data_IF_546158750636
#
_entry.id   IF_546158750636
#
_cell.length_a   1.000
_cell.length_b   1.000
_cell.length_c   1.000
_cell.angle_alpha   90.00
_cell.angle_beta   90.00
_cell.angle_gamma   90.00
#
_symmetry.space_group_name_H-M   'P 1'
#
loop_
_entity.id
_entity.type
_entity.pdbx_description
1 polymer ?
#
# COMPACT_ATOMS: atom_id res chain seq x y z
N UNK A 1 8.36 -9.86 14.23
CA UNK A 1 8.61 -10.50 14.14
C UNK A 1 8.66 -10.47 12.31
N UNK A 2 7.78 -9.05 11.68
CA UNK A 2 7.72 -9.00 10.38
C UNK A 2 8.59 -8.73 9.45
N UNK A 3 8.36 -9.09 8.19
CA UNK A 3 9.78 -9.16 7.46
C UNK A 3 10.01 -7.35 7.42
N UNK A 4 10.16 -6.76 7.42
CA UNK A 4 10.03 -4.96 7.24
C UNK A 4 10.66 -4.73 8.16
N UNK A 5 10.05 -4.76 9.74
CA UNK A 5 10.80 -4.53 10.93
C UNK A 5 11.81 -4.83 11.50
N UNK A 6 11.77 -6.64 10.99
CA UNK A 6 13.46 -7.39 11.10
C UNK A 6 14.47 -6.85 10.19
N UNK A 7 13.70 -6.93 8.59
CA UNK A 7 15.27 -6.61 7.70
C UNK A 7 15.68 -5.08 8.14
N UNK A 8 14.33 -4.49 7.47
CA UNK A 8 14.79 -2.75 7.79
C UNK A 8 15.32 -2.13 8.89
N UNK A 9 14.61 -2.35 9.63
CA UNK A 9 14.40 -1.58 10.67
C UNK A 9 15.86 -2.31 12.04
N UNK A 10 15.67 -3.69 11.91
CA UNK A 10 16.92 -4.53 13.29
C UNK A 10 18.31 -4.74 12.00
N UNK A 11 17.82 -5.59 11.53
CA UNK A 11 19.02 -6.74 10.92
C UNK A 11 20.02 -5.63 9.77
N UNK A 12 19.52 -4.80 9.01
CA UNK A 12 20.12 -4.04 7.90
C UNK A 12 20.80 -3.08 8.85
N UNK A 13 20.15 -2.43 9.71
CA UNK A 13 21.39 -1.18 10.30
C UNK A 13 22.45 -2.14 11.37
N UNK A 14 22.29 -3.15 12.16
CA UNK A 14 23.16 -3.72 12.77
C UNK A 14 24.18 -4.04 11.76
N UNK A 15 23.84 -4.59 10.57
CA UNK A 15 24.85 -5.38 9.07
C UNK A 15 25.99 -3.89 9.29
N UNK A 16 25.41 -3.04 9.19
CA UNK A 16 25.43 -1.50 8.48
C UNK A 16 26.86 -0.97 9.82
N UNK A 17 26.33 -1.67 10.82
CA UNK A 17 27.34 -1.11 12.12
C UNK A 17 26.57 0.48 12.55
N UNK A 18 25.11 0.07 12.17
CA UNK A 18 24.58 1.75 12.54
C UNK A 18 23.70 1.32 13.88
N UNK A 19 23.97 2.40 14.78
CA UNK A 19 22.98 2.34 16.40
C UNK A 19 21.77 1.86 15.59
N UNK A 20 20.94 1.45 16.74
CA UNK A 20 19.59 1.06 16.73
C UNK A 20 18.70 1.10 18.23
N UNK A 21 17.73 1.89 17.90
CA UNK A 21 16.95 2.38 19.35
C UNK A 21 16.04 0.95 19.11
N UNK A 22 15.81 0.29 19.64
CA UNK A 22 14.51 -0.93 19.99
C UNK A 22 13.37 0.21 20.94
N UNK A 23 12.51 0.30 20.17
CA UNK A 23 11.22 0.41 21.13
C UNK A 23 10.23 -1.05 20.94
N UNK A 24 10.46 -1.52 22.12
CA UNK A 24 9.13 -2.58 22.16
C UNK A 24 7.85 -2.72 22.10
N UNK A 25 7.64 -1.65 22.75
CA UNK A 25 6.24 -1.16 22.77
C UNK A 25 5.99 0.33 22.42
N UNK A 26 5.53 0.08 20.84
CA UNK A 26 5.17 1.56 20.34
C UNK A 26 3.56 2.45 21.29
N UNK A 27 4.07 3.97 21.72
CA UNK A 27 3.10 4.85 22.08
C UNK A 27 3.13 6.12 21.31
N UNK A 28 2.02 5.71 20.38
CA UNK A 28 1.67 7.52 19.78
C UNK A 28 2.07 8.77 20.34
N UNK A 29 1.48 8.63 21.53
CA UNK A 29 1.25 9.65 22.63
C UNK A 29 3.01 9.65 22.96
N UNK A 30 3.75 8.85 23.28
CA UNK A 30 5.14 9.31 23.78
C UNK A 30 6.08 9.34 22.38
N UNK A 31 5.32 9.43 20.89
CA UNK A 31 6.47 9.28 19.76
C UNK A 31 7.03 10.68 20.07
N UNK A 32 6.44 11.79 20.16
CA UNK A 32 7.24 12.93 20.28
C UNK A 32 8.20 13.38 20.89
N UNK A 33 7.81 12.69 22.40
CA UNK A 33 9.27 12.67 23.20
C UNK A 33 10.57 12.00 23.01
N UNK A 34 10.23 11.04 22.43
CA UNK A 34 10.93 9.65 22.11
C UNK A 34 11.85 10.84 21.05
N UNK A 35 10.74 11.35 19.75
CA UNK A 35 11.85 12.24 18.66
C UNK A 35 12.77 13.22 19.37
N UNK A 36 12.09 13.95 20.60
CA UNK A 36 13.25 14.93 20.87
C UNK A 36 14.34 13.96 21.47
N UNK A 37 14.02 13.34 22.62
CA UNK A 37 15.09 12.27 23.35
C UNK A 37 16.38 11.91 22.81
N UNK A 38 15.99 11.41 21.40
CA UNK A 38 16.64 10.40 20.99
C UNK A 38 17.30 10.94 19.74
N UNK A 39 17.08 12.08 18.84
CA UNK A 39 16.55 12.41 17.53
C UNK A 39 17.28 11.70 16.53
N UNK A 40 16.89 10.96 16.61
CA UNK A 40 17.15 9.51 14.97
C UNK A 40 17.57 10.42 13.89
N UNK A 41 18.52 10.04 13.61
CA UNK A 41 18.70 10.16 11.94
C UNK A 41 17.99 9.48 10.84
N UNK A 42 17.25 8.33 11.36
CA UNK A 42 16.71 7.50 10.16
C UNK A 42 14.99 6.56 10.86
N UNK A 43 14.09 7.06 10.27
CA UNK A 43 12.80 6.21 11.27
C UNK A 43 12.30 5.60 9.84
N UNK A 44 11.89 4.54 10.59
CA UNK A 44 11.50 3.21 9.05
C UNK A 44 10.38 2.82 9.81
N UNK A 45 9.14 3.08 9.35
CA UNK A 45 7.57 2.75 9.78
C UNK A 45 6.84 2.31 8.29
N UNK A 46 4.89 2.14 8.99
CA UNK A 46 4.33 2.04 7.62
C UNK A 46 3.44 3.26 7.97
N UNK A 47 2.44 3.10 7.13
CA UNK A 47 1.23 4.09 6.38
C UNK A 47 0.72 4.83 7.81
N UNK A 48 0.34 3.54 8.48
CA UNK A 48 -0.42 3.75 9.57
C UNK A 48 0.57 4.91 11.37
N UNK A 49 2.03 4.79 11.30
CA UNK A 49 2.47 5.30 12.04
C UNK A 49 2.73 6.49 11.46
N UNK A 50 2.68 7.26 10.25
CA UNK A 50 2.73 8.50 9.45
C UNK A 50 1.31 9.17 9.56
N UNK A 51 0.24 8.60 10.00
CA UNK A 51 -1.23 9.22 10.51
C UNK A 51 -0.99 9.34 12.11
N UNK A 52 -0.48 8.41 12.84
CA UNK A 52 -0.61 8.99 13.76
C UNK A 52 0.39 9.99 14.28
N UNK A 53 1.82 10.51 13.47
CA UNK A 53 2.59 11.06 13.64
C UNK A 53 1.83 12.61 13.67
N UNK A 54 1.29 12.76 12.20
CA UNK A 54 0.55 14.08 11.64
C UNK A 54 -0.88 14.26 12.27
N UNK A 55 -1.30 13.37 13.09
CA UNK A 55 -2.68 13.68 13.87
C UNK A 55 -2.06 14.10 15.15
N UNK A 56 -0.45 14.14 15.66
CA UNK A 56 -0.45 14.10 17.29
C UNK A 56 0.41 15.65 17.28
N UNK A 57 -0.42 16.14 17.81
CA UNK A 57 -0.03 17.79 18.37
C UNK A 57 0.60 18.37 19.45
N UNK A 58 1.59 17.09 19.55
CA UNK A 58 2.87 16.98 20.39
C UNK A 58 4.37 17.08 19.39
N UNK A 59 3.32 16.85 18.31
CA UNK A 59 4.92 17.56 17.30
C UNK A 59 4.86 18.61 17.19
N UNK A 60 3.97 19.98 17.19
CA UNK A 60 3.84 21.16 17.08
C UNK A 60 5.26 22.25 17.26
N UNK A 61 5.72 21.63 18.36
CA UNK A 61 6.76 22.09 17.94
C UNK A 61 8.69 21.75 17.96
N UNK A 62 8.16 20.33 17.88
CA UNK A 62 9.81 19.56 17.33
C UNK A 62 10.58 19.77 16.46
N UNK A 63 11.82 20.10 16.52
CA UNK A 63 12.18 20.06 15.56
C UNK A 63 13.46 18.71 14.65
N UNK A 64 12.55 18.39 13.83
CA UNK A 64 13.15 17.15 12.88
C UNK A 64 14.37 17.48 12.21
N UNK A 65 15.19 18.37 11.86
CA UNK A 65 16.37 18.94 11.19
C UNK A 65 17.29 17.63 11.31
N UNK A 66 17.42 16.89 12.18
CA UNK A 66 18.34 15.84 12.31
C UNK A 66 17.82 14.52 11.53
N UNK A 67 16.94 14.64 10.78
CA UNK A 67 16.37 13.53 9.94
C UNK A 67 16.83 13.51 8.72
N UNK A 68 17.99 12.58 8.26
CA UNK A 68 17.81 12.07 6.98
C UNK A 68 17.20 11.00 6.15
N UNK A 69 16.82 10.15 7.07
CA UNK A 69 15.87 9.35 6.28
C UNK A 69 14.65 9.03 7.05
N UNK A 70 13.19 8.71 6.08
CA UNK A 70 12.15 8.90 6.61
C UNK A 70 11.73 7.60 5.59
N UNK A 71 11.37 6.65 5.74
CA UNK A 71 11.03 5.25 5.23
C UNK A 71 9.86 4.57 5.32
N UNK A 72 9.42 5.08 4.32
CA UNK A 72 7.81 4.12 4.26
C UNK A 72 7.86 2.20 3.59
N UNK A 73 7.07 1.69 4.54
CA UNK A 73 7.34 0.33 3.96
C UNK A 73 5.96 -0.42 4.24
N UNK A 74 6.02 -1.99 4.12
CA UNK A 74 4.63 -2.77 4.69
C UNK A 74 3.34 -2.54 4.36
N UNK A 75 3.19 -1.62 3.83
CA UNK A 75 2.16 -0.93 3.24
C UNK A 75 1.66 -0.25 2.13
N UNK A 76 0.94 -0.19 1.44
CA UNK A 76 0.81 1.15 0.12
C UNK A 76 0.51 2.06 0.79
N UNK A 77 1.63 3.63 0.66
CA UNK A 77 1.91 4.75 0.61
C UNK A 77 0.77 5.76 -0.13
N UNK A 78 -0.48 6.32 0.05
CA UNK A 78 -1.21 6.56 -0.94
C UNK A 78 -0.28 7.97 -1.30
N UNK A 79 -0.70 8.29 -2.40
CA UNK A 79 -0.37 9.83 -2.59
C UNK A 79 -0.14 11.28 -2.34
N UNK A 80 -1.83 11.38 -1.33
CA UNK A 80 -2.13 11.98 -0.18
C UNK A 80 -1.00 11.93 0.88
N UNK A 81 -1.49 10.87 1.55
CA UNK A 81 -0.33 10.61 2.40
C UNK A 81 1.45 10.68 2.47
N UNK A 82 1.88 10.88 1.09
CA UNK A 82 3.03 10.73 1.27
C UNK A 82 3.49 12.72 0.74
N UNK A 83 2.56 13.21 0.23
CA UNK A 83 2.22 14.86 0.22
C UNK A 83 2.16 15.35 1.54
N UNK A 84 1.32 14.83 2.39
CA UNK A 84 0.78 15.25 4.17
C UNK A 84 2.50 15.01 4.98
N UNK A 85 2.84 14.22 4.43
CA UNK A 85 4.26 13.72 4.90
C UNK A 85 5.09 14.38 4.73
N UNK A 86 5.39 14.81 3.30
CA UNK A 86 6.50 15.87 2.71
C UNK A 86 6.61 17.15 3.06
N UNK A 87 5.48 17.55 3.45
CA UNK A 87 5.23 19.00 3.94
C UNK A 87 5.35 18.80 5.50
N UNK A 88 5.01 18.29 5.86
CA UNK A 88 5.31 17.71 7.75
C UNK A 88 6.65 18.14 7.94
N UNK A 89 7.53 17.04 7.31
CA UNK A 89 8.54 16.97 7.73
C UNK A 89 9.37 18.58 6.85
N UNK A 90 8.85 19.23 6.33
CA UNK A 90 9.44 20.43 5.58
C UNK A 90 9.41 21.75 7.03
N UNK A 91 8.12 21.53 7.33
CA UNK A 91 6.90 22.88 8.32
C UNK A 91 8.37 22.40 9.74
N UNK A 92 8.92 21.02 9.95
CA UNK A 92 9.69 21.18 11.12
C UNK A 92 11.00 20.73 11.49
N UNK A 93 11.83 21.49 9.72
CA UNK A 93 12.79 21.50 9.53
C UNK A 93 13.38 20.57 9.01
N UNK A 94 13.01 19.25 8.59
CA UNK A 94 13.52 18.21 7.70
C UNK A 94 13.54 18.64 6.50
N UNK A 95 14.52 18.97 5.41
CA UNK A 95 14.67 19.21 4.21
C UNK A 95 15.09 17.69 3.57
N UNK A 96 13.98 17.23 3.81
CA UNK A 96 13.57 15.70 3.06
C UNK A 96 12.62 15.31 2.48
N UNK A 97 12.46 14.65 1.89
CA UNK A 97 10.75 13.72 1.37
C UNK A 97 10.87 12.10 2.05
N UNK A 98 9.64 11.57 2.07
CA UNK A 98 9.84 10.37 2.58
C UNK A 98 9.85 9.53 1.61
N UNK A 99 11.21 8.29 1.38
CA UNK A 99 11.12 7.43 0.96
C UNK A 99 9.98 6.26 0.72
N UNK A 100 10.20 4.98 -0.24
CA UNK A 100 9.49 4.37 -0.32
C UNK A 100 10.12 3.04 -0.30
N UNK A 101 9.63 1.73 0.16
CA UNK A 101 9.98 0.63 -0.11
C UNK A 101 9.12 -0.46 -0.47
N UNK A 102 9.36 -1.60 -1.40
CA UNK A 102 8.32 -2.38 -1.68
C UNK A 102 9.61 -3.50 -1.52
N UNK A 103 8.38 -4.76 -1.06
CA UNK A 103 8.56 -6.14 -1.10
C UNK A 103 7.57 -6.66 0.18
N UNK A 104 7.83 -8.10 -0.32
CA UNK A 104 7.35 -9.12 0.54
C UNK A 104 7.79 -9.97 1.45
N UNK A 105 7.52 -11.08 2.15
CA UNK A 105 8.21 -11.99 2.73
C UNK A 105 8.45 -13.02 2.15
N UNK A 106 7.58 -13.29 0.48
CA UNK A 106 8.35 -14.36 -0.39
C UNK A 106 9.63 -13.29 -0.73
N UNK A 107 9.85 -12.18 -0.74
CA UNK A 107 11.05 -11.54 -1.43
C UNK A 107 12.25 -10.82 0.35
N UNK A 108 12.06 -11.38 1.35
CA UNK A 108 12.83 -11.35 2.35
C UNK A 108 12.87 -9.34 3.00
N UNK A 109 11.30 -9.46 2.86
CA UNK A 109 11.27 -7.58 3.49
C UNK A 109 11.23 -6.79 2.08
N UNK A 110 12.61 -5.89 1.27
CA UNK A 110 12.22 -4.70 0.48
C UNK A 110 13.28 -5.74 -0.36
N UNK A 111 12.89 -5.11 -1.85
CA UNK A 111 13.38 -5.57 -2.78
C UNK A 111 13.89 -4.74 -3.97
N UNK A 112 12.81 -2.97 -3.70
CA UNK A 112 13.29 -2.04 -4.08
C UNK A 112 13.02 -0.61 -3.16
N UNK A 113 13.40 0.39 -3.51
CA UNK A 113 13.77 1.55 -3.08
C UNK A 113 13.91 2.38 -3.89
N UNK A 114 13.22 3.97 -3.42
CA UNK A 114 13.05 5.28 -3.86
C UNK A 114 14.76 5.92 -3.38
N UNK A 115 15.68 5.84 -3.99
CA UNK A 115 17.09 6.67 -3.95
C UNK A 115 16.49 7.90 -4.13
N UNK A 116 17.43 8.83 -3.57
CA UNK A 116 17.72 10.43 -4.02
C UNK A 116 18.13 9.93 -6.19
N UNK A 117 16.86 10.71 -6.75
CA UNK A 117 16.69 11.15 -7.88
C UNK A 117 15.73 10.00 -8.35
N UNK A 118 15.26 9.41 -7.83
CA UNK A 118 14.18 8.19 -8.08
C UNK A 118 13.03 7.92 -7.50
N UNK A 119 13.01 9.09 -6.42
CA UNK A 119 11.69 8.71 -5.33
C UNK A 119 10.65 10.02 -6.15
N UNK A 120 10.26 9.29 -7.34
CA UNK A 120 8.91 9.89 -7.98
C UNK A 120 7.35 10.09 -7.39
N UNK A 121 6.82 10.98 -6.78
CA UNK A 121 5.37 10.39 -6.28
C UNK A 121 4.82 9.35 -7.19
N UNK A 122 4.15 8.33 -5.85
CA UNK A 122 3.06 7.32 -5.67
C UNK A 122 4.68 5.99 -6.78
N UNK A 123 5.65 6.11 -6.79
CA UNK A 123 7.10 4.86 -7.06
C UNK A 123 7.12 4.28 -5.94
N UNK A 124 7.28 3.05 -6.48
CA UNK A 124 8.67 2.36 -5.20
C UNK A 124 9.68 2.10 -5.51
N UNK A 125 9.85 2.73 -6.50
CA UNK A 125 12.00 3.12 -6.57
C UNK A 125 12.10 2.08 -8.21
N UNK A 126 13.48 1.66 -7.51
CA UNK A 126 14.26 0.94 -8.74
C UNK A 126 14.68 -0.01 -7.59
N UNK A 127 15.11 -1.49 -8.38
CA UNK A 127 15.63 -2.24 -8.03
C UNK A 127 16.48 -2.29 -6.89
N UNK A 128 16.89 -3.00 -5.84
CA UNK A 128 17.63 -3.05 -4.47
C UNK A 128 18.73 -4.01 -5.21
N UNK A 129 20.37 -3.86 -5.28
CA UNK A 129 21.31 -4.39 -5.84
C UNK A 129 21.09 -5.48 -5.51
N UNK A 130 21.27 -6.49 -6.67
CA UNK A 130 21.32 -8.04 -6.59
C UNK A 130 20.21 -7.89 -7.36
N UNK A 131 18.79 -7.49 -7.25
CA UNK A 131 17.33 -7.72 -7.54
C UNK A 131 16.89 -7.37 -9.19
N UNK A 132 16.03 -7.92 -9.55
CA UNK A 132 16.11 -7.54 -10.92
C UNK A 132 14.08 -7.69 -10.99
N UNK A 133 13.72 -7.10 -11.85
CA UNK A 133 12.36 -6.70 -11.94
C UNK A 133 11.58 -7.03 -13.21
N UNK A 134 10.50 -7.70 -13.81
CA UNK A 134 9.57 -7.35 -15.16
C UNK A 134 8.68 -7.20 -14.99
N UNK A 135 7.64 -6.93 -15.82
CA UNK A 135 6.22 -7.19 -15.76
C UNK A 135 6.11 -7.94 -16.50
N UNK A 136 5.18 -9.09 -16.30
CA UNK A 136 4.62 -10.12 -16.92
C UNK A 136 3.27 -9.69 -17.09
N UNK A 137 2.49 -10.22 -18.22
CA UNK A 137 1.31 -10.39 -18.46
C UNK A 137 0.76 -11.51 -17.25
N UNK A 138 -0.50 -11.07 -16.83
CA UNK A 138 -0.72 -11.52 -15.44
C UNK A 138 -1.13 -13.46 -15.45
N UNK A 139 -0.85 -14.37 -14.64
CA UNK A 139 -1.01 -15.52 -14.96
C UNK A 139 -0.13 -16.16 -15.73
N UNK A 140 0.73 -15.44 -16.74
CA UNK A 140 1.69 -15.97 -17.39
C UNK A 140 3.17 -15.80 -17.11
N UNK A 141 4.10 -16.28 -17.94
CA UNK A 141 5.59 -15.75 -18.29
C UNK A 141 5.82 -14.57 -19.44
N UNK A 142 5.14 -14.67 -20.20
CA UNK A 142 5.62 -13.36 -21.04
C UNK A 142 4.94 -12.25 -20.22
N UNK A 143 6.83 -11.37 -20.93
CA UNK A 143 7.37 -10.19 -20.34
C UNK A 143 6.62 -9.19 -21.25
N UNK A 144 6.48 -7.90 -20.40
CA UNK A 144 5.76 -6.74 -21.26
C UNK A 144 7.02 -5.86 -21.26
N UNK A 145 6.53 -5.07 -21.85
CA UNK A 145 7.40 -3.80 -22.32
C UNK A 145 7.25 -2.58 -21.29
N UNK A 146 8.19 -2.26 -21.30
CA UNK A 146 8.40 -0.60 -20.13
C UNK A 146 7.00 0.20 -20.78
N UNK A 147 6.29 0.58 -19.59
CA UNK A 147 5.02 1.20 -19.60
C UNK A 147 3.92 0.66 -19.68
N UNK A 148 3.96 -0.61 -19.87
CA UNK A 148 2.66 -1.61 -19.95
C UNK A 148 2.84 -1.83 -18.46
N UNK A 149 1.38 -2.24 -18.29
CA UNK A 149 0.55 -2.60 -16.86
C UNK A 149 0.91 -4.60 -16.77
N UNK A 150 1.27 -4.61 -15.83
CA UNK A 150 1.25 -6.17 -15.44
C UNK A 150 1.60 -6.68 -14.32
N UNK A 151 2.04 -8.39 -14.02
CA UNK A 151 2.33 -8.23 -13.15
C UNK A 151 3.54 -8.24 -12.58
N UNK A 152 3.95 -7.29 -11.08
CA UNK A 152 5.29 -7.29 -11.14
C UNK A 152 5.32 -8.70 -10.65
N UNK A 153 6.87 -8.68 -11.48
CA UNK A 153 7.71 -10.46 -11.23
C UNK A 153 8.85 -9.84 -10.17
N UNK A 154 9.49 -10.33 -9.73
CA UNK A 154 11.08 -10.48 -9.14
C UNK A 154 12.13 -11.62 -8.85
N UNK A 155 13.57 -11.38 -9.27
CA UNK A 155 14.43 -12.40 -9.44
C UNK A 155 15.24 -11.54 -9.09
N UNK A 156 15.86 -12.50 -7.72
CA UNK A 156 17.14 -12.00 -6.80
C UNK A 156 17.66 -13.24 -6.03
N UNK A 157 18.51 -12.53 -5.11
CA UNK A 157 19.08 -13.41 -3.95
C UNK A 157 18.08 -13.40 -2.76
N UNK A 158 17.27 -12.19 -2.49
CA UNK A 158 16.27 -11.92 -1.82
C UNK A 158 14.90 -12.75 -1.85
N UNK A 159 15.08 -13.83 -3.05
CA UNK A 159 13.70 -14.75 -3.32
C UNK A 159 13.16 -15.84 -2.62
N UNK A 160 12.21 -16.08 -1.61
CA UNK A 160 12.35 -17.12 -0.71
C UNK A 160 12.74 -18.67 -1.48
N UNK A 161 13.05 -19.30 -1.16
CA UNK A 161 13.39 -21.18 -1.64
C UNK A 161 11.79 -21.58 -1.79
N UNK A 162 10.95 -21.54 -1.10
CA UNK A 162 9.38 -21.67 -1.29
C UNK A 162 8.78 -21.87 -0.09
N UNK A 163 7.18 -22.41 0.00
CA UNK A 163 6.78 -22.27 1.15
C UNK A 163 6.92 -23.69 1.54
N UNK A 164 7.49 -24.04 3.26
CA UNK A 164 7.72 -25.03 3.28
C UNK A 164 6.28 -25.87 3.69
N UNK A 165 6.38 -27.20 3.64
CA UNK A 165 5.83 -28.45 3.08
C UNK A 165 4.43 -27.96 2.21
N UNK A 166 4.75 -26.77 0.82
CA UNK A 166 3.48 -26.06 0.20
C UNK A 166 3.99 -26.46 -1.17
N UNK A 167 4.46 -27.38 -2.13
CA UNK A 167 5.51 -27.78 -2.94
C UNK A 167 3.98 -26.69 -4.32
N UNK A 168 3.07 -26.93 -4.41
CA UNK A 168 2.24 -26.55 -5.15
C UNK A 168 1.95 -25.35 -5.04
N UNK A 169 1.69 -24.26 -3.78
CA UNK A 169 1.61 -22.87 -3.33
C UNK A 169 2.71 -22.10 -3.95
N UNK A 170 4.13 -23.32 -3.81
CA UNK A 170 5.18 -22.62 -4.42
C UNK A 170 5.25 -22.51 -5.74
N UNK A 171 5.37 -23.58 -6.37
CA UNK A 171 4.98 -23.53 -8.20
C UNK A 171 4.42 -22.72 -8.64
N UNK A 172 3.35 -21.93 -8.01
CA UNK A 172 2.02 -20.98 -7.80
C UNK A 172 2.75 -19.52 -8.57
N UNK A 173 3.48 -19.56 -7.07
CA UNK A 173 4.65 -18.17 -7.65
C UNK A 173 5.95 -18.05 -8.25
N UNK A 174 6.60 -19.37 -7.46
CA UNK A 174 8.07 -19.45 -7.98
C UNK A 174 7.83 -19.90 -9.04
N UNK A 175 8.08 -19.50 -10.71
CA UNK A 175 8.23 -19.62 -11.70
C UNK A 175 9.10 -19.63 -12.86
N UNK A 176 9.93 -20.42 -13.97
CA UNK A 176 10.82 -20.71 -14.52
C UNK A 176 10.75 -19.70 -15.61
N UNK A 177 11.33 -18.45 -16.12
CA UNK A 177 11.43 -17.80 -17.09
C UNK A 177 12.70 -18.05 -17.94
N UNK A 178 11.98 -17.62 -19.69
CA UNK A 178 13.08 -18.11 -20.61
C UNK A 178 14.79 -17.64 -20.47
N UNK A 179 14.44 -16.49 -19.59
CA UNK A 179 16.28 -16.61 -19.30
C UNK A 179 16.91 -17.57 -18.48
N UNK A 180 15.99 -18.20 -18.19
CA UNK A 180 16.75 -19.51 -17.26
C UNK A 180 16.84 -19.26 -15.57
N UNK A 181 16.27 -17.93 -15.16
CA UNK A 181 15.78 -17.75 -13.86
C UNK A 181 14.35 -17.91 -13.35
N UNK A 182 14.55 -18.22 -11.89
CA UNK A 182 13.33 -18.53 -11.08
C UNK A 182 13.14 -17.00 -10.74
N UNK A 183 11.58 -16.48 -10.95
CA UNK A 183 10.95 -15.34 -10.62
C UNK A 183 9.61 -15.78 -9.50
N UNK A 184 9.89 -14.92 -8.98
CA UNK A 184 8.72 -14.67 -8.10
C UNK A 184 7.55 -13.47 -8.64
N UNK A 185 6.26 -14.17 -8.86
CA UNK A 185 5.10 -13.72 -9.16
C UNK A 185 4.69 -13.45 -8.24
N UNK A 186 4.76 -12.10 -8.15
CA UNK A 186 4.44 -11.12 -6.28
C UNK A 186 2.91 -11.29 -6.31
N UNK A 187 1.75 -11.10 -7.85
CA UNK A 187 0.30 -11.42 -7.48
C UNK A 187 0.12 -9.27 -7.28
N UNK A 188 1.00 -8.46 -7.13
CA UNK A 188 0.73 -7.25 -7.48
C UNK A 188 1.04 -6.62 -8.92
N UNK A 189 -0.11 -5.56 -8.96
CA UNK A 189 -0.12 -5.07 -10.65
C UNK A 189 1.04 -3.74 -10.20
N UNK A 190 1.56 -3.53 -11.83
CA UNK A 190 2.24 -2.64 -11.23
C UNK A 190 3.07 -2.48 -13.12
N UNK A 191 3.75 -1.07 -13.15
CA UNK A 191 4.40 -0.73 -14.20
C UNK A 191 5.61 -0.52 -14.08
N UNK A 192 6.89 -0.58 -14.86
CA UNK A 192 7.95 -0.31 -14.88
C UNK A 192 8.01 0.79 -15.76
N UNK A 193 8.18 1.96 -15.36
CA UNK A 193 8.20 3.83 -16.57
C UNK A 193 9.71 3.32 -17.19
N UNK A 194 9.57 4.24 -18.57
CA UNK A 194 10.97 4.26 -19.45
C UNK A 194 12.10 4.22 -18.78
N UNK A 195 11.87 5.47 -17.62
CA UNK A 195 13.12 5.68 -16.91
C UNK A 195 13.85 4.89 -15.79
N UNK A 196 13.23 3.57 -16.02
CA UNK A 196 13.31 2.64 -14.89
C UNK A 196 12.95 2.27 -13.50
N UNK A 197 11.36 3.97 -13.29
CA UNK A 197 10.90 3.68 -12.13
C UNK A 197 10.13 3.15 -11.78
N UNK A 198 9.95 1.82 -11.00
CA UNK A 198 8.48 0.68 -10.91
C UNK A 198 7.13 1.81 -9.80
N UNK A 199 6.50 1.27 -10.97
CA UNK A 199 5.47 1.74 -9.88
C UNK A 199 4.40 0.57 -9.48
N UNK A 200 3.34 0.68 -8.28
CA UNK A 200 2.71 -0.49 -7.56
C UNK A 200 1.40 0.48 -8.22
N UNK A 201 0.31 -0.80 -8.38
CA UNK A 201 -0.92 0.12 -9.14
C UNK A 201 -1.63 -0.84 -7.95
N UNK A 202 -1.98 -1.86 -7.84
CA UNK A 202 -2.43 -2.57 -6.89
C UNK A 202 -2.14 -4.49 -6.87
N UNK A 203 -3.15 -4.69 -5.98
CA UNK A 203 -2.71 -6.20 -5.69
C UNK A 203 -3.92 -6.99 -6.59
N UNK A 204 -2.96 -7.94 -7.16
CA UNK A 204 -3.79 -8.64 -8.52
C UNK A 204 -5.46 -9.43 -7.96
N UNK A 205 -5.59 -10.04 -6.40
CA UNK A 205 -6.66 -10.60 -6.05
C UNK A 205 -7.85 -9.66 -5.83
N UNK A 206 -6.81 -8.47 -5.40
CA UNK A 206 -8.13 -7.11 -5.27
C UNK A 206 -8.63 -6.81 -6.23
N UNK A 207 -8.26 -6.93 -7.82
CA UNK A 207 -8.51 -6.33 -8.84
C UNK A 207 -10.05 -6.74 -9.37
N UNK A 208 -11.44 -5.86 -9.21
CA UNK A 208 -12.73 -6.05 -9.44
C UNK A 208 -13.12 -6.20 -11.29
N UNK A 209 -13.26 -7.74 -11.83
CA UNK A 209 -13.43 -8.03 -12.66
C UNK A 209 -14.91 -7.22 -13.13
N UNK A 210 -15.38 -6.45 -13.99
CA UNK A 210 -16.84 -5.56 -14.01
C UNK A 210 -16.74 -5.60 -15.26
N UNK A 211 -17.74 -6.42 -16.32
CA UNK A 211 -18.27 -6.98 -17.77
C UNK A 211 -17.25 -6.39 -18.51
N UNK A 212 -15.90 -7.58 -17.93
CA UNK A 212 -14.32 -7.33 -19.12
C UNK A 212 -13.41 -6.40 -18.86
N UNK A 213 -13.93 -5.05 -17.82
CA UNK A 213 -13.43 -3.87 -17.40
C UNK A 213 -11.96 -4.33 -16.39
N UNK A 214 -11.08 -3.85 -16.14
CA UNK A 214 -10.47 -4.10 -14.71
C UNK A 214 -10.49 -3.19 -14.22
N UNK A 215 -11.36 -2.71 -12.49
CA UNK A 215 -11.83 -1.58 -11.59
C UNK A 215 -10.46 -1.75 -10.74
N UNK A 216 -10.28 -0.35 -10.26
CA UNK A 216 -9.15 -1.09 -9.32
C UNK A 216 -9.74 -0.12 -8.26
N UNK A 217 -9.53 -1.05 -6.96
CA UNK A 217 -10.40 -0.45 -5.59
C UNK A 217 -9.60 0.44 -5.27
N UNK A 218 -7.96 1.03 -4.90
CA UNK A 218 -7.27 1.65 -4.52
C UNK A 218 -7.63 2.77 -4.93
N UNK A 219 -7.37 3.07 -5.98
CA UNK A 219 -7.81 4.01 -6.89
C UNK A 219 -8.59 4.85 -6.64
N UNK A 220 -10.34 4.40 -6.23
CA UNK A 220 -11.31 4.52 -6.16
C UNK A 220 -11.70 4.92 -4.23
N UNK A 221 -10.40 4.51 -3.71
CA UNK A 221 -10.22 4.74 -2.15
C UNK A 221 -9.64 5.85 -2.15
N UNK A 222 -8.27 6.28 -2.40
CA UNK A 222 -7.45 6.98 -2.74
C UNK A 222 -8.50 8.16 -3.17
N UNK A 223 -9.49 8.18 -4.15
CA UNK A 223 -9.94 9.36 -4.53
C UNK A 223 -11.17 9.90 -3.57
N UNK A 224 -11.69 8.92 -2.77
CA UNK A 224 -12.55 9.16 -1.98
C UNK A 224 -12.18 10.00 -0.77
N UNK A 225 -10.98 9.29 -0.46
CA UNK A 225 -10.47 10.00 1.15
C UNK A 225 -9.88 11.35 0.83
N UNK A 226 -10.01 12.13 -0.26
CA UNK A 226 -9.13 13.20 -1.00
C UNK A 226 -10.52 13.84 0.04
N UNK A 227 -11.41 13.25 -0.09
CA UNK A 227 -13.22 14.40 0.25
C UNK A 227 -12.75 14.74 1.84
N UNK A 228 -12.73 16.32 2.23
CA UNK A 228 -12.18 16.47 3.56
C UNK A 228 -12.54 16.02 4.69
N UNK A 229 -13.96 15.27 4.63
CA UNK A 229 -14.71 14.27 5.51
C UNK A 229 -14.64 13.00 6.20
N UNK A 230 -13.95 12.37 4.58
CA UNK A 230 -13.91 11.17 4.89
C UNK A 230 -12.22 10.83 5.76
N UNK A 231 -12.51 10.01 6.57
CA UNK A 231 -11.18 9.33 6.90
C UNK A 231 -10.54 8.34 6.63
N UNK A 232 -11.23 7.23 5.83
CA UNK A 232 -10.92 5.61 5.82
C UNK A 232 -12.05 5.21 4.63
N UNK A 233 -11.68 4.54 2.97
CA UNK A 233 -12.81 4.08 2.45
C UNK A 233 -11.56 2.49 2.24
N UNK A 234 -12.72 1.81 2.25
CA UNK A 234 -12.22 0.30 1.42
C UNK A 234 -13.23 0.17 0.25
N UNK A 235 -13.27 -0.30 -0.99
CA UNK A 235 -13.90 -0.86 -1.96
C UNK A 235 -13.47 -2.28 -2.24
N UNK A 236 -14.59 -2.96 -2.25
CA UNK A 236 -15.23 -4.69 -2.48
C UNK A 236 -15.70 -4.62 -3.73
N UNK A 237 -15.87 -6.12 -4.43
CA UNK A 237 -16.29 -6.51 -5.63
C UNK A 237 -17.07 -7.02 -5.11
N UNK A 238 -18.41 -6.52 -4.85
CA UNK A 238 -19.98 -6.96 -4.67
C UNK A 238 -20.36 -7.99 -6.27
N UNK A 239 -21.41 -8.88 -5.98
CA UNK A 239 -21.89 -9.68 -6.93
C UNK A 239 -23.07 -8.91 -7.74
N UNK A 240 -23.14 -8.96 -9.16
CA UNK A 240 -23.89 -8.17 -9.90
C UNK A 240 -24.41 -9.17 -11.07
N UNK A 241 -25.94 -9.40 -10.73
CA UNK A 241 -26.91 -9.97 -12.06
C UNK A 241 -26.33 -10.42 -13.61
N UNK A 242 -25.73 -8.87 -13.87
CA UNK A 242 -25.42 -8.95 -15.70
C UNK A 242 -24.00 -7.97 -15.00
N UNK A 243 -23.28 -7.76 -14.58
CA UNK A 243 -21.80 -7.74 -14.43
C UNK A 243 -20.90 -8.01 -13.90
N UNK A 244 -21.12 -9.23 -13.81
CA UNK A 244 -20.32 -10.59 -12.80
C UNK A 244 -20.07 -9.90 -11.65
N UNK A 245 -19.64 -8.96 -11.10
CA UNK A 245 -18.79 -7.84 -10.27
C UNK A 245 -19.14 -6.47 -10.30
N UNK A 246 -19.45 -5.70 -8.81
CA UNK A 246 -19.26 -4.52 -9.31
C UNK A 246 -19.05 -3.64 -8.15
N UNK A 247 -18.23 -2.27 -7.99
CA UNK A 247 -17.59 -2.03 -7.05
C UNK A 247 -18.37 -1.69 -6.12
N UNK A 248 -18.18 -1.59 -4.89
CA UNK A 248 -18.86 -0.51 -3.64
C UNK A 248 -18.08 -0.33 -2.55
N UNK A 249 -18.17 1.08 -2.23
CA UNK A 249 -17.64 1.69 -1.21
C UNK A 249 -17.77 1.62 0.43
N UNK A 250 -16.79 1.29 1.24
CA UNK A 250 -17.20 1.52 2.74
C UNK A 250 -16.59 2.29 3.16
N UNK A 251 -17.05 3.52 3.95
CA UNK A 251 -16.74 4.69 4.06
C UNK A 251 -16.15 5.03 5.67
N UNK A 252 -15.87 5.07 6.01
CA UNK A 252 -15.71 5.95 7.82
C UNK A 252 -15.48 7.44 7.35
N UNK A 253 -15.94 8.31 8.36
CA UNK A 253 -15.97 9.62 8.36
C UNK A 253 -15.18 9.90 9.19
N UNK A 254 -14.15 11.33 9.33
CA UNK A 254 -13.54 11.75 10.39
C UNK A 254 -14.71 12.25 11.76
N UNK A 255 -13.85 12.06 12.58
CA UNK A 255 -14.98 12.00 14.39
C UNK A 255 -15.41 13.56 14.26
N UNK A 256 -16.69 13.73 14.18
CA UNK A 256 -17.98 14.63 14.75
C UNK A 256 -18.07 15.19 13.25
N UNK A 257 -18.36 14.14 12.62
CA UNK A 257 -18.99 13.85 10.92
C UNK A 257 -19.79 12.69 11.25
N UNK A 258 -20.88 13.23 10.61
CA UNK A 258 -22.08 12.44 10.35
C UNK A 258 -22.71 12.51 8.75
N UNK A 259 -23.06 10.96 8.07
CA UNK A 259 -23.34 10.64 7.00
C UNK A 259 -24.93 11.65 6.85
N UNK A 260 -24.90 12.16 5.55
CA UNK A 260 -26.33 13.77 5.29
C UNK A 260 -26.38 13.22 3.32
N UNK A 261 -27.21 13.33 3.26
CA UNK A 261 -27.54 13.30 1.63
C UNK A 261 -26.79 14.09 1.13
N UNK A 262 -26.68 14.93 1.26
CA UNK A 262 -25.20 15.96 0.72
C UNK A 262 -24.11 15.99 0.59
N UNK A 263 -23.18 14.84 1.64
CA UNK A 263 -21.77 14.27 1.76
C UNK A 263 -22.30 13.19 0.53
N UNK A 264 -23.37 12.33 0.84
CA UNK A 264 -23.40 11.37 0.02
C UNK A 264 -23.61 11.46 -1.65
N UNK A 265 -23.76 12.72 -1.65
CA UNK A 265 -23.91 13.43 -3.40
C UNK A 265 -22.38 13.46 -3.71
N UNK A 266 -21.87 14.47 -2.46
CA UNK A 266 -20.95 15.07 -2.98
C UNK A 266 -19.60 14.23 -3.50
N UNK A 267 -19.45 12.87 -2.81
CA UNK A 267 -19.06 11.36 -2.85
C UNK A 267 -19.21 11.17 -4.17
N UNK A 268 -20.34 10.76 -4.45
CA UNK A 268 -20.94 9.89 -5.43
C UNK A 268 -20.81 11.37 -6.71
N UNK A 269 -20.54 12.69 -6.78
CA UNK A 269 -19.78 13.14 -7.61
C UNK A 269 -18.72 13.47 -7.94
N UNK A 270 -17.70 13.05 -7.04
CA UNK A 270 -16.56 13.41 -7.09
C UNK A 270 -16.07 12.00 -7.54
N UNK A 271 -16.62 10.68 -7.46
CA UNK A 271 -16.33 9.53 -8.40
C UNK A 271 -16.66 9.72 -9.78
N UNK A 272 -18.05 10.41 -10.20
CA UNK A 272 -18.52 10.04 -11.46
C UNK A 272 -17.41 10.79 -12.45
N UNK A 273 -16.85 12.54 -11.48
CA UNK A 273 -16.22 13.45 -11.98
C UNK A 273 -14.96 13.24 -12.77
N UNK A 274 -14.16 11.92 -11.89
CA UNK A 274 -13.20 11.96 -11.99
C UNK A 274 -12.54 9.89 -12.47
N UNK A 275 -13.58 9.37 -12.29
CA UNK A 275 -13.45 7.64 -12.67
C UNK A 275 -14.23 7.54 -13.93
N UNK A 276 -13.70 6.52 -14.74
CA UNK A 276 -14.48 6.18 -15.64
C UNK A 276 -15.66 5.01 -15.13
N UNK A 277 -16.92 5.35 -16.45
CA UNK A 277 -18.08 4.98 -15.81
C UNK A 277 -18.17 3.95 -15.01
N UNK A 278 -17.69 2.46 -15.29
CA UNK A 278 -17.63 1.14 -14.84
C UNK A 278 -16.43 1.07 -13.81
N UNK A 279 -15.31 2.08 -13.26
CA UNK A 279 -15.15 2.03 -12.36
C UNK A 279 -16.07 2.80 -11.18
N UNK A 280 -16.69 3.55 -11.22
CA UNK A 280 -17.67 3.99 -10.40
C UNK A 280 -18.26 3.50 -9.22
N UNK A 281 -18.61 3.62 -8.38
CA UNK A 281 -19.31 2.36 -6.82
C UNK A 281 -20.56 2.45 -7.41
N UNK A 282 -21.17 1.80 -7.52
CA UNK A 282 -22.71 1.54 -7.38
C UNK A 282 -23.35 1.32 -5.97
N UNK A 283 -22.98 1.33 -4.97
CA UNK A 283 -23.17 0.78 -3.45
C UNK A 283 -22.26 1.78 -2.98
N UNK A 284 -22.53 2.79 -1.56
CA UNK A 284 -21.72 3.55 -1.15
C UNK A 284 -22.47 3.10 0.57
N UNK A 285 -21.70 2.46 1.17
CA UNK A 285 -21.79 2.02 2.60
C UNK A 285 -21.16 2.98 3.38
N UNK A 286 -21.52 3.76 4.49
CA UNK A 286 -21.21 4.42 5.46
C UNK A 286 -21.00 3.36 6.66
N UNK A 287 -19.70 3.30 7.60
CA UNK A 287 -19.32 2.45 8.77
C UNK A 287 -18.58 3.51 9.90
N UNK A 288 -19.04 2.94 11.26
CA UNK A 288 -17.95 3.85 12.45
C UNK A 288 -16.56 3.13 11.80
N UNK A 289 -16.73 1.91 11.79
CA UNK A 289 -14.69 1.50 12.02
C UNK A 289 -15.40 0.32 10.22
N UNK A 290 -13.84 0.28 10.09
CA UNK A 290 -13.57 -0.91 9.03
C UNK A 290 -12.77 -2.16 9.51
N UNK A 291 -13.24 -3.66 9.28
CA UNK A 291 -12.55 -4.76 9.88
C UNK A 291 -11.43 -5.02 9.81
N UNK A 292 -10.60 -5.02 10.84
CA UNK A 292 -8.98 -4.87 10.82
C UNK A 292 -8.42 -6.57 10.88
N UNK A 293 -7.41 -6.73 10.48
CA UNK A 293 -6.58 -8.11 10.23
C UNK A 293 -5.80 -7.88 11.62
N UNK A 294 -5.17 -9.18 12.15
CA UNK A 294 -4.32 -9.61 13.23
C UNK A 294 -3.12 -8.23 12.85
N UNK A 295 -2.75 -7.48 11.65
CA UNK A 295 -1.58 -6.81 11.00
C UNK A 295 -2.07 -5.27 11.66
N UNK A 296 -3.06 -5.10 12.11
CA UNK A 296 -3.93 -4.30 11.57
C UNK A 296 -4.15 -3.19 10.38
N UNK A 297 -4.33 -4.00 9.48
CA UNK A 297 -4.76 -3.46 7.74
C UNK A 297 -6.22 -4.27 7.98
N UNK A 298 -7.04 -2.74 7.11
CA UNK A 298 -8.35 -3.15 6.27
C UNK A 298 -8.24 -5.13 6.05
N UNK A 299 -9.37 -5.48 6.56
CA UNK A 299 -9.72 -6.94 5.91
C UNK A 299 -10.69 -7.14 4.97
N UNK A 300 -10.90 -6.38 3.67
CA UNK A 300 -11.50 -6.15 3.07
C UNK A 300 -12.20 -7.62 2.72
N UNK A 301 -11.34 -8.91 2.55
CA UNK A 301 -11.85 -10.14 3.06
C UNK A 301 -13.10 -10.38 3.81
N UNK A 302 -12.90 -10.18 5.04
CA UNK A 302 -14.36 -10.14 5.44
C UNK A 302 -15.19 -9.46 4.68
N UNK A 303 -15.32 -8.23 4.46
CA UNK A 303 -16.04 -7.41 4.00
C UNK A 303 -16.73 -8.11 2.34
N UNK A 304 -16.26 -8.74 1.71
CA UNK A 304 -16.29 -9.36 0.85
C UNK A 304 -17.46 -10.24 0.81
N UNK A 305 -16.72 -11.46 2.15
CA UNK A 305 -17.94 -12.51 3.16
C UNK A 305 -18.97 -12.16 3.29
N UNK A 306 -19.18 -10.75 4.07
CA UNK A 306 -20.20 -9.78 4.13
C UNK A 306 -21.31 -9.86 3.19
N UNK A 307 -20.66 -9.09 2.29
CA UNK A 307 -21.85 -9.04 1.21
C UNK A 307 -22.12 -10.15 0.35
N UNK A 308 -21.30 -11.04 0.33
CA UNK A 308 -21.60 -12.43 0.05
C UNK A 308 -23.00 -13.16 0.01
N UNK A 309 -22.61 -13.08 2.02
CA UNK A 309 -23.68 -13.69 2.59
C UNK A 309 -25.09 -12.97 2.52
N UNK A 310 -25.21 -11.56 2.50
CA UNK A 310 -26.19 -10.84 2.44
C UNK A 310 -26.67 -10.96 0.97
N UNK A 311 -26.04 -11.20 -0.60
CA UNK A 311 -26.51 -11.38 -1.76
C UNK A 311 -27.51 -13.28 -1.77
N UNK A 312 -26.55 -13.72 -0.90
CA UNK A 312 -27.55 -15.21 -0.51
C UNK A 312 -28.90 -15.25 0.24
N UNK A 313 -28.92 -14.63 0.94
CA UNK A 313 -29.62 -14.22 2.23
C UNK A 313 -31.22 -13.39 1.29
N UNK A 314 -30.61 -12.73 0.19
CA UNK A 314 -31.91 -12.16 -0.39
C UNK A 314 -32.04 -12.94 -1.83
N UNK A 315 -31.32 -14.33 -2.11
CA UNK A 315 -32.05 -15.02 -2.79
C UNK A 315 -33.32 -16.41 -2.40
N UNK A 316 -33.41 -16.22 -0.70
CA UNK A 316 -33.90 -17.60 -0.01
C UNK A 316 -35.32 -16.41 0.12
#
# INVERSE_FOLDING_TARGET
>A
FHGFGLGVSVHGPLCLKVETILVPEFDGKRFPKMMKTYKPQAIAGVPTLWSAMLENKGFDNIDLSNLKYVISGGDYLTLSMEERMNRFLRTHGANISISKGYGMTESTAATSYTFSGTNEPGSIGIPMIGNKFCICKPETEEELPFGEEGEICVCGPTVMQGYLNRPEETANVLRKHKDGNTWLHTGDIGYIAPNGVIYFTQRLKRMIVSSGFNVYPNVIEELIEKHPDVAKCCVVGIPHPYKVKVAKAFIVLKEGKEENPKLRKEIKELCKNNLEAFSVPREYEFRDTLPKTLYSKVDYKQLEEEEKEKAESKEK
#
